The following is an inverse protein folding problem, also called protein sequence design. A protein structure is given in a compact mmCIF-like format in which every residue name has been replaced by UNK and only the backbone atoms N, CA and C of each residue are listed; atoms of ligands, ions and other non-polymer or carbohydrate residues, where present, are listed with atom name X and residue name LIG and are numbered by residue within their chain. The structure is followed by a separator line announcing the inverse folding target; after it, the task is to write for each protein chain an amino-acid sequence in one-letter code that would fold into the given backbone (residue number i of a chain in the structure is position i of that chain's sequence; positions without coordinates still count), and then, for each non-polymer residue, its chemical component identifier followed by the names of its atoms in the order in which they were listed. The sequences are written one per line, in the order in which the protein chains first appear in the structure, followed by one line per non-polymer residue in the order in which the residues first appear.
data_IF_642078121083
#
_entry.id   IF_642078121083
#
_cell.length_a   1.000
_cell.length_b   1.000
_cell.length_c   1.000
_cell.angle_alpha   90.00
_cell.angle_beta   90.00
_cell.angle_gamma   90.00
#
_symmetry.space_group_name_H-M   'P 1'
#
loop_
_entity.id
_entity.type
_entity.pdbx_description
1 polymer ?
#
# COMPACT_ATOMS: atom_id res chain seq x y z
N UNK A 1 -12.78 -10.41 -34.96
CA UNK A 1 -12.50 -10.14 -33.48
C UNK A 1 -11.52 -8.87 -33.40
N UNK A 2 -12.21 -7.68 -32.65
CA UNK A 2 -12.03 -6.48 -32.86
C UNK A 2 -11.24 -6.28 -31.65
N UNK A 3 -10.24 -5.89 -31.85
CA UNK A 3 -9.10 -5.41 -30.86
C UNK A 3 -9.82 -4.48 -29.35
N UNK A 4 -9.95 -5.07 -28.41
CA UNK A 4 -10.38 -3.99 -27.46
C UNK A 4 -9.47 -2.52 -27.40
N UNK A 5 -9.14 -1.55 -27.93
CA UNK A 5 -9.59 -0.31 -27.53
C UNK A 5 -9.11 0.11 -26.53
N UNK A 6 -7.48 -0.38 -25.80
CA UNK A 6 -7.34 -0.28 -24.73
C UNK A 6 -7.17 1.41 -24.29
N UNK A 7 -7.76 1.85 -23.63
CA UNK A 7 -7.70 3.33 -23.52
C UNK A 7 -6.14 3.39 -22.42
N UNK A 8 -5.52 4.42 -23.19
CA UNK A 8 -4.71 4.67 -22.46
C UNK A 8 -4.74 5.45 -21.32
N UNK A 9 -4.58 4.79 -19.99
CA UNK A 9 -4.93 5.54 -18.60
C UNK A 9 -3.81 6.32 -18.13
N UNK A 10 -2.55 5.94 -18.48
CA UNK A 10 -1.76 7.12 -18.49
C UNK A 10 -1.70 8.24 -18.73
N UNK A 11 -2.34 8.78 -20.34
CA UNK A 11 -2.12 9.65 -20.79
C UNK A 11 -1.08 10.25 -21.32
N UNK A 12 0.18 9.19 -21.66
CA UNK A 12 1.03 9.29 -21.91
C UNK A 12 2.46 10.26 -20.93
N UNK A 13 1.74 9.97 -19.77
CA UNK A 13 2.51 11.02 -18.61
C UNK A 13 3.81 9.75 -18.23
N UNK A 14 4.87 10.18 -17.66
CA UNK A 14 5.94 9.01 -17.33
C UNK A 14 5.31 8.34 -16.10
N UNK A 15 5.95 7.10 -15.57
CA UNK A 15 5.42 6.39 -14.50
C UNK A 15 5.83 6.74 -13.37
N UNK A 16 6.90 8.09 -13.05
CA UNK A 16 6.78 8.58 -11.35
C UNK A 16 5.59 9.74 -11.85
N UNK A 17 5.16 10.37 -12.37
CA UNK A 17 4.24 11.27 -12.83
C UNK A 17 2.87 10.64 -12.55
N UNK A 18 2.74 9.05 -13.06
CA UNK A 18 1.49 8.42 -12.87
C UNK A 18 0.70 8.19 -11.53
N UNK A 19 2.41 7.77 -10.80
CA UNK A 19 2.38 7.27 -9.86
C UNK A 19 1.85 8.43 -8.36
N UNK A 20 2.71 9.64 -8.90
CA UNK A 20 2.20 10.63 -7.60
C UNK A 20 0.79 11.14 -8.29
N UNK A 21 0.28 11.01 -9.20
CA UNK A 21 -1.36 11.45 -9.85
C UNK A 21 -2.41 10.13 -9.12
N UNK A 22 -1.80 9.24 -9.02
CA UNK A 22 -2.75 8.71 -8.11
C UNK A 22 -2.67 8.05 -6.76
N UNK A 23 -1.44 8.68 -6.10
CA UNK A 23 -1.26 8.95 -4.72
C UNK A 23 -2.00 9.68 -3.69
N UNK A 24 -2.21 11.10 -4.67
CA UNK A 24 -2.98 11.84 -4.36
C UNK A 24 -4.58 11.58 -4.52
N UNK A 25 -5.05 10.99 -6.04
CA UNK A 25 -6.47 11.43 -6.03
C UNK A 25 -6.94 9.96 -5.26
N UNK A 26 -6.29 8.72 -4.90
CA UNK A 26 -6.60 7.95 -4.47
C UNK A 26 -6.44 8.03 -2.67
N UNK A 27 -5.76 8.60 -2.26
CA UNK A 27 -5.30 9.11 -0.68
C UNK A 27 -6.49 9.95 -0.81
N UNK A 28 -6.67 10.79 -1.43
CA UNK A 28 -7.78 11.99 -0.89
C UNK A 28 -9.34 11.13 -0.47
N UNK A 29 -9.43 9.89 -1.06
CA UNK A 29 -10.86 9.49 -0.73
C UNK A 29 -10.52 7.83 0.08
N UNK A 30 -9.11 7.90 0.72
CA UNK A 30 -8.74 6.98 1.51
C UNK A 30 -9.17 7.14 3.32
N UNK A 31 -10.50 7.10 3.55
CA UNK A 31 -10.71 7.32 4.75
C UNK A 31 -9.85 6.48 6.09
N UNK A 32 -9.70 5.32 5.46
CA UNK A 32 -9.52 4.31 6.87
C UNK A 32 -7.83 4.79 6.97
N UNK A 33 -7.07 5.09 6.33
CA UNK A 33 -5.45 5.44 5.78
C UNK A 33 -5.54 6.81 7.04
N UNK A 34 -6.41 7.87 6.70
CA UNK A 34 -6.72 9.17 6.86
C UNK A 34 -6.74 9.05 8.47
N UNK A 35 -7.59 8.56 9.03
CA UNK A 35 -8.71 8.05 10.35
C UNK A 35 -7.42 7.26 11.06
N UNK A 36 -6.61 6.73 10.64
CA UNK A 36 -5.49 6.02 10.83
C UNK A 36 -4.34 6.71 11.35
N UNK A 37 -4.31 8.10 11.13
CA UNK A 37 -2.88 9.28 10.88
C UNK A 37 -1.80 8.72 9.65
N UNK A 38 -2.36 7.85 8.73
CA UNK A 38 -1.08 7.67 7.85
C UNK A 38 -0.34 8.55 6.64
N UNK A 39 0.53 8.66 6.86
CA UNK A 39 1.12 9.32 5.64
C UNK A 39 1.85 8.99 4.91
N UNK A 40 1.56 9.31 3.07
CA UNK A 40 2.80 8.53 1.74
C UNK A 40 3.98 9.26 2.35
N UNK A 41 4.96 8.70 2.56
CA UNK A 41 6.41 9.46 2.40
C UNK A 41 7.06 8.86 1.49
N UNK A 42 6.33 8.34 0.82
CA UNK A 42 7.21 7.80 -0.75
C UNK A 42 6.38 6.91 -1.56
N UNK A 43 6.43 7.54 -2.86
CA UNK A 43 6.16 6.79 -3.72
C UNK A 43 6.44 6.48 -5.35
N UNK A 44 6.25 5.45 -6.26
CA UNK A 44 6.90 5.24 -7.49
C UNK A 44 6.59 4.29 -8.36
N UNK A 45 6.60 3.42 -9.10
CA UNK A 45 5.82 2.24 -10.02
C UNK A 45 6.51 0.99 -9.29
N UNK A 46 5.43 0.52 -8.47
CA UNK A 46 5.50 -0.79 -7.76
C UNK A 46 5.71 -0.46 -6.71
N UNK A 47 6.16 0.73 -6.33
CA UNK A 47 6.77 1.16 -5.06
C UNK A 47 5.81 2.32 -4.14
N UNK A 48 5.37 1.80 -2.90
CA UNK A 48 5.11 3.05 -1.87
C UNK A 48 5.93 2.98 -0.29
N UNK A 49 5.73 4.00 0.51
CA UNK A 49 6.20 4.03 1.27
C UNK A 49 5.46 5.01 2.36
N UNK A 50 5.06 4.48 3.31
CA UNK A 50 3.81 4.72 3.98
C UNK A 50 3.96 4.94 5.84
N UNK A 51 3.84 5.97 6.74
CA UNK A 51 4.17 6.08 8.01
C UNK A 51 2.50 5.80 8.84
N UNK A 52 3.23 5.63 10.06
CA UNK A 52 1.65 5.27 10.83
C UNK A 52 1.66 5.64 12.13
N UNK A 53 1.68 6.58 13.19
CA UNK A 53 1.72 6.26 14.81
C UNK A 53 1.00 5.25 15.31
N UNK A 54 1.50 4.91 16.32
CA UNK A 54 0.69 4.08 17.08
C UNK A 54 -0.09 4.66 18.13
N UNK A 55 -1.13 4.89 18.15
CA UNK A 55 -1.68 5.60 19.32
C UNK A 55 -2.66 4.67 20.08
N UNK A 56 -2.64 5.58 21.36
CA UNK A 56 -3.32 4.22 22.91
C UNK A 56 -4.61 3.63 22.13
N UNK A 57 -5.62 3.62 21.50
CA UNK A 57 -6.63 3.27 20.98
C UNK A 57 -6.41 2.65 19.80
N UNK A 58 -5.12 2.25 19.75
CA UNK A 58 -4.48 0.96 18.58
C UNK A 58 -4.01 0.20 19.40
N UNK A 59 -3.84 0.18 20.74
CA UNK A 59 -3.45 -1.16 21.49
C UNK A 59 -4.35 -2.29 21.77
N UNK A 60 -3.65 -4.00 21.69
CA UNK A 60 -4.81 -4.77 22.03
C UNK A 60 -4.62 -4.93 23.96
N UNK A 61 -4.62 -5.87 24.03
CA UNK A 61 -4.54 -6.52 25.40
C UNK A 61 -3.40 -6.63 26.14
N UNK A 62 -2.69 -6.87 25.54
CA UNK A 62 -1.17 -6.32 26.19
C UNK A 62 -0.33 -4.92 25.95
N UNK A 63 -0.82 -4.31 26.14
CA UNK A 63 -0.37 -2.98 25.70
C UNK A 63 0.25 -2.60 24.56
N UNK A 64 0.05 -3.56 22.99
CA UNK A 64 1.20 -3.21 22.65
C UNK A 64 -0.23 -2.70 21.11
N UNK A 65 0.89 -2.75 19.83
CA UNK A 65 -0.02 -2.36 18.72
C UNK A 65 -0.87 -3.74 18.65
N UNK A 66 -2.11 -3.42 18.45
CA UNK A 66 -2.60 -4.60 17.75
C UNK A 66 -2.61 -4.99 16.37
N UNK A 67 -2.26 -6.09 15.85
CA UNK A 67 -1.82 -6.42 14.77
C UNK A 67 -2.44 -6.10 13.72
N UNK A 68 -3.73 -6.07 13.68
CA UNK A 68 -4.72 -5.74 12.79
C UNK A 68 -4.58 -4.42 12.06
N UNK A 69 -3.49 -3.56 13.07
CA UNK A 69 -3.02 -2.11 12.53
C UNK A 69 -1.76 -2.17 11.96
N UNK A 70 -1.31 -3.24 12.38
CA UNK A 70 0.35 -3.27 11.67
C UNK A 70 -0.15 -3.74 9.97
N UNK A 71 -1.08 -4.79 9.91
CA UNK A 71 -1.58 -5.63 9.12
C UNK A 71 -1.88 -4.04 8.21
N UNK A 72 -3.10 -3.48 8.61
CA UNK A 72 -4.09 -2.57 7.83
C UNK A 72 -2.65 -1.28 7.16
N UNK A 73 -1.92 -0.95 8.28
CA UNK A 73 -0.88 -0.21 7.53
C UNK A 73 0.15 -0.73 6.25
N UNK A 74 0.56 -2.04 6.53
CA UNK A 74 1.00 -2.74 5.26
C UNK A 74 0.64 -2.62 4.16
N UNK A 75 -1.01 -2.92 4.24
CA UNK A 75 -2.28 -3.58 3.24
C UNK A 75 -2.30 -1.88 2.29
N UNK A 76 -2.26 -0.85 3.09
CA UNK A 76 -2.65 0.16 2.78
C UNK A 76 -1.23 0.41 1.87
N UNK A 77 0.19 0.53 1.91
CA UNK A 77 1.68 0.62 1.47
C UNK A 77 1.26 -0.18 0.20
N UNK A 78 0.63 -1.88 0.57
CA UNK A 78 0.94 -2.98 -0.70
C UNK A 78 -0.38 -2.40 -1.65
N UNK A 79 -1.83 -1.81 -1.88
CA UNK A 79 -2.51 -1.17 -2.35
C UNK A 79 -1.96 0.73 -3.03
N UNK A 80 -1.32 0.82 -2.53
CA UNK A 80 -0.33 2.38 -3.52
C UNK A 80 0.52 2.00 -4.04
N UNK A 81 1.24 1.17 -3.68
CA UNK A 81 1.84 0.23 -4.26
C UNK A 81 2.04 -0.27 -5.77
N UNK A 82 0.81 -1.31 -5.81
CA UNK A 82 0.19 -1.75 -6.92
C UNK A 82 -1.11 -1.57 -7.82
N UNK A 83 -1.18 0.05 -7.08
CA UNK A 83 -2.10 0.97 -8.11
C UNK A 83 -1.24 2.01 -8.92
N UNK A 84 -0.03 2.29 -8.41
CA UNK A 84 0.74 3.32 -9.03
C UNK A 84 0.85 3.05 -10.49
N UNK A 85 0.42 2.15 -11.02
CA UNK A 85 -0.01 2.39 -12.45
C UNK A 85 -1.21 2.35 -13.27
N UNK A 86 -1.88 3.11 -12.01
CA UNK A 86 -3.34 3.57 -12.52
C UNK A 86 -4.33 2.32 -12.90
N UNK A 87 -3.47 1.12 -12.94
CA UNK A 87 -5.29 0.19 -13.16
C UNK A 87 -5.51 -0.41 -11.44
N UNK A 88 -6.74 0.09 -11.85
CA UNK A 88 -7.30 -0.65 -10.76
C UNK A 88 -7.28 -1.99 -10.10
N UNK A 89 -6.68 -2.04 -9.10
CA UNK A 89 -5.73 -3.16 -8.03
C UNK A 89 -6.44 -3.33 -7.21
N UNK A 90 -6.91 -4.70 -6.72
CA UNK A 90 -7.22 -4.74 -5.47
C UNK A 90 -6.37 -6.05 -4.76
N UNK A 91 -6.09 -6.40 -3.20
CA UNK A 91 -5.89 -7.39 -2.50
C UNK A 91 -6.59 -8.78 -2.92
N UNK A 92 -5.60 -9.89 -3.70
CA UNK A 92 -6.56 -11.03 -3.50
C UNK A 92 -6.09 -11.74 -1.94
N UNK A 93 -5.15 -11.37 -1.93
CA UNK A 93 -4.90 -12.23 -0.77
C UNK A 93 -3.48 -11.73 -0.02
N UNK A 94 -3.41 -11.63 1.22
CA UNK A 94 -2.24 -11.42 2.19
C UNK A 94 -1.68 -12.51 2.86
N UNK A 95 -0.36 -12.20 3.24
CA UNK A 95 0.42 -13.20 4.42
C UNK A 95 1.27 -12.18 5.45
N UNK A 96 1.22 -12.45 6.42
CA UNK A 96 1.72 -11.53 7.27
C UNK A 96 2.23 -12.32 8.58
N UNK A 97 3.80 -12.22 9.27
CA UNK A 97 4.33 -12.73 9.70
C UNK A 97 4.97 -11.07 10.68
N UNK A 98 4.77 -11.54 12.34
CA UNK A 98 5.09 -10.27 13.40
C UNK A 98 6.70 -10.87 13.55
N UNK A 99 7.52 -10.05 14.07
CA UNK A 99 8.88 -9.93 14.41
C UNK A 99 8.89 -9.75 15.77
N UNK A 100 8.66 -8.63 15.95
CA UNK A 100 8.45 -8.07 17.35
C UNK A 100 7.37 -6.44 17.68
N UNK A 101 6.85 -6.56 18.66
CA UNK A 101 6.11 -5.84 18.91
C UNK A 101 6.30 -4.12 18.58
N UNK A 102 5.02 -3.57 18.04
CA UNK A 102 4.90 -2.37 17.85
C UNK A 102 4.32 -1.64 19.35
N UNK A 103 4.79 -0.66 19.39
CA UNK A 103 4.95 -0.04 20.79
C UNK A 103 4.00 1.20 20.74
N UNK A 104 3.18 1.57 21.72
CA UNK A 104 2.42 3.25 22.07
C UNK A 104 4.11 4.04 22.16
N UNK A 105 2.93 5.15 20.95
CA UNK A 105 4.39 6.32 20.44
C UNK A 105 5.12 5.78 19.39
N UNK A 106 5.22 4.52 18.87
CA UNK A 106 5.84 4.20 17.97
C UNK A 106 5.66 5.15 16.75
N UNK A 107 6.51 5.06 15.73
CA UNK A 107 6.09 5.67 14.20
C UNK A 107 6.26 4.47 13.53
N UNK A 108 5.17 3.89 12.98
CA UNK A 108 5.66 2.35 12.13
C UNK A 108 5.80 3.29 10.77
N UNK A 109 6.77 2.44 10.00
CA UNK A 109 6.58 2.77 8.26
C UNK A 109 6.45 1.17 8.02
N UNK A 110 5.72 1.23 6.84
CA UNK A 110 5.44 0.05 6.11
C UNK A 110 6.19 0.84 4.51
N UNK A 111 7.09 -0.40 3.84
CA UNK A 111 7.30 -0.31 2.98
C UNK A 111 7.13 -1.23 1.44
N UNK A 112 7.07 -1.15 0.69
CA UNK A 112 5.97 -2.16 -0.38
C UNK A 112 6.58 -2.08 -1.45
N UNK A 113 7.60 -3.24 -2.02
CA UNK A 113 8.00 -3.53 -3.15
C UNK A 113 7.70 -4.14 -3.89
N UNK A 114 7.21 -3.46 -5.24
CA UNK A 114 6.95 -5.04 -6.46
C UNK A 114 7.58 -5.99 -6.65
N UNK A 115 7.41 -7.28 -6.70
CA UNK A 115 8.51 -8.43 -6.68
C UNK A 115 8.24 -9.04 -8.19
N UNK A 116 6.82 -9.19 -8.42
CA UNK A 116 6.69 -9.59 -9.93
C UNK A 116 4.84 -9.08 -10.41
N UNK A 117 5.00 -9.00 -11.87
CA UNK A 117 3.54 -8.77 -12.17
C UNK A 117 3.29 -9.26 -13.82
N UNK A 118 2.63 -10.23 -13.86
CA UNK A 118 1.89 -10.35 -15.19
C UNK A 118 0.47 -10.87 -15.15
N UNK A 119 0.12 -10.14 -16.38
CA UNK A 119 -1.53 -9.98 -16.85
C UNK A 119 -2.44 -9.29 -15.64
N UNK A 120 -2.97 -10.03 -15.15
CA UNK A 120 -3.83 -9.35 -13.97
C UNK A 120 -3.21 -9.95 -12.65
N UNK A 121 -1.90 -10.43 -12.32
CA UNK A 121 -1.80 -10.68 -11.22
C UNK A 121 -0.49 -9.97 -10.82
N UNK A 122 0.09 -10.13 -9.79
CA UNK A 122 1.17 -9.27 -8.52
C UNK A 122 1.81 -9.88 -7.95
N UNK A 123 2.54 -9.85 -7.10
CA UNK A 123 3.00 -10.62 -5.81
C UNK A 123 3.90 -8.90 -5.10
N UNK A 124 3.70 -8.62 -4.11
CA UNK A 124 4.95 -7.17 -3.09
C UNK A 124 5.02 -7.67 -2.21
N UNK A 125 6.32 -7.66 -1.97
CA UNK A 125 6.91 -7.62 -0.03
C UNK A 125 6.89 -6.78 0.22
N UNK A 126 6.52 -6.39 1.31
CA UNK A 126 6.27 -5.13 2.29
C UNK A 126 7.14 -5.66 3.52
N UNK A 127 7.78 -4.49 4.43
CA UNK A 127 8.67 -4.69 5.29
C UNK A 127 7.80 -3.23 6.14
N UNK A 128 7.68 -3.65 7.60
CA UNK A 128 7.26 -2.70 8.80
C UNK A 128 8.47 -2.52 9.50
N UNK A 129 8.99 -1.30 9.91
CA UNK A 129 9.89 -1.56 11.08
C UNK A 129 9.39 -0.06 12.10
N UNK A 130 9.75 0.33 13.01
CA UNK A 130 9.67 1.31 13.81
C UNK A 130 10.59 2.35 13.45
N UNK A 131 11.15 3.85 14.14
CA UNK A 131 11.65 4.80 13.86
C UNK A 131 13.12 4.40 14.33
N UNK A 132 13.62 3.53 15.29
CA UNK A 132 14.65 2.51 15.86
C UNK A 132 15.52 1.61 14.25
N UNK A 133 14.91 1.40 13.41
CA UNK A 133 15.03 0.41 12.59
C UNK A 133 14.88 -1.11 12.94
N UNK A 134 14.03 -1.29 13.72
CA UNK A 134 13.33 -2.31 14.28
C UNK A 134 12.21 -3.09 13.41
N UNK A 135 12.80 -4.18 13.10
CA UNK A 135 11.89 -4.92 12.12
C UNK A 135 10.57 -5.63 12.90
N UNK A 136 9.35 -5.36 12.35
CA UNK A 136 8.12 -5.11 13.55
C UNK A 136 7.46 -6.44 12.57
N UNK A 137 6.91 -6.63 11.20
CA UNK A 137 6.55 -7.07 10.49
C UNK A 137 6.81 -7.24 9.35
N UNK A 138 6.87 -8.58 8.45
CA UNK A 138 6.75 -8.49 6.67
C UNK A 138 5.36 -8.98 6.62
N UNK A 139 5.09 -8.41 5.52
CA UNK A 139 4.04 -9.37 4.59
C UNK A 139 4.24 -9.03 2.87
N UNK A 140 3.49 -10.52 2.37
CA UNK A 140 2.89 -10.84 1.02
C UNK A 140 2.20 -10.48 0.40
N UNK A 141 1.74 -9.55 -0.30
CA UNK A 141 0.42 -9.35 -0.68
C UNK A 141 0.48 -9.95 -2.04
N UNK A 142 -0.74 -10.47 -3.01
CA UNK A 142 -1.19 -10.83 -4.02
C UNK A 142 -2.17 -9.80 -4.50
N UNK A 143 -1.98 -9.28 -6.00
CA UNK A 143 -2.42 -8.66 -6.23
C UNK A 143 -3.30 -9.07 -7.57
N UNK A 144 -4.59 -8.74 -7.92
CA UNK A 144 -5.69 -8.81 -9.03
C UNK A 144 -5.91 -7.24 -9.77
N UNK A 145 -5.52 -7.24 -10.81
CA UNK A 145 -6.39 -6.12 -11.87
C UNK A 145 -7.50 -6.71 -12.31
N UNK A 146 -8.50 -4.83 -11.85
CA UNK A 146 -9.98 -4.70 -12.62
C UNK A 146 -9.55 -4.67 -13.76
N UNK A 147 -10.33 -5.06 -15.05
CA UNK A 147 -9.82 -5.06 -16.38
C UNK A 147 -10.76 -3.73 -16.55
N UNK A 148 -9.90 -2.65 -17.41
CA UNK A 148 -10.63 -1.02 -17.96
C UNK A 148 -11.03 -0.69 -16.69
N UNK A 149 -10.48 -0.72 -15.47
CA UNK A 149 -11.00 0.51 -14.33
C UNK A 149 -9.29 1.69 -13.99
N UNK A 150 -9.45 2.99 -14.36
CA UNK A 150 -8.70 3.13 -13.88
C UNK A 150 -9.13 3.52 -12.12
N UNK A 151 -7.74 3.71 -11.27
CA UNK A 151 -7.78 4.29 -10.24
C UNK A 151 -8.30 5.97 -9.94
N UNK A 152 -7.86 6.19 -11.16
CA UNK A 152 -7.78 8.21 -10.77
C UNK A 152 -8.11 8.29 -12.56
N UNK A 153 -8.82 9.43 -12.72
CA UNK A 153 -8.77 9.99 -14.14
C UNK A 153 -7.65 11.19 -14.15
N UNK A 154 -6.90 10.90 -15.36
CA UNK A 154 -5.39 11.42 -15.22
C UNK A 154 -5.32 12.65 -16.68
#
# INVERSE_FOLDING_TARGET
MREANYRDITEGLDPQTVAERVRDGMFANDRASQGLGMEITGIGPGYAKITMPVREDMLNGFSICHGGFITTLADSAFAFACNSYNEQTVASGISVDFMAPGRPGDLLTAEAREVFVAGRTGVYDITVTNQKGELIAVMRGKSYRLKGRAVVDL
#
